data_IF_159883429584
#
_entry.id   IF_159883429584
#
_cell.length_a   1.000
_cell.length_b   1.000
_cell.length_c   1.000
_cell.angle_alpha   90.00
_cell.angle_beta   90.00
_cell.angle_gamma   90.00
#
_symmetry.space_group_name_H-M   'P 1'
#
loop_
_entity.id
_entity.type
_entity.pdbx_description
1 polymer ?
#
# COMPACT_ATOMS: atom_id res chain seq x y z
N UNK A 1 -9.31 -22.02 -0.22
CA UNK A 1 -10.06 -21.29 -0.31
C UNK A 1 -9.45 -20.81 0.97
N UNK A 2 -8.79 -19.54 0.50
CA UNK A 2 -8.09 -18.61 0.99
C UNK A 2 -9.48 -18.09 1.93
N UNK A 3 -9.21 -18.34 3.29
CA UNK A 3 -10.78 -17.57 4.00
C UNK A 3 -9.60 -16.26 4.62
N UNK A 4 -10.68 -15.25 4.25
CA UNK A 4 -10.67 -14.30 4.54
C UNK A 4 -9.91 -14.10 5.87
N UNK A 5 -9.05 -13.32 5.90
CA UNK A 5 -8.42 -13.16 7.60
C UNK A 5 -8.94 -12.89 8.70
N UNK A 6 -9.36 -12.73 9.39
CA UNK A 6 -9.85 -12.01 11.17
C UNK A 6 -9.73 -10.16 10.69
N UNK A 7 -10.66 -9.81 10.24
CA UNK A 7 -10.30 -7.83 10.05
C UNK A 7 -10.20 -7.30 8.79
N UNK A 8 -10.30 -8.83 7.40
CA UNK A 8 -10.61 -8.20 6.04
C UNK A 8 -12.16 -8.80 5.79
N UNK A 9 -12.58 -7.86 5.12
CA UNK A 9 -13.93 -7.76 4.53
C UNK A 9 -14.40 -7.08 3.06
N UNK A 10 -15.30 -7.97 2.68
CA UNK A 10 -15.49 -7.30 1.04
C UNK A 10 -16.19 -6.11 1.55
N UNK A 11 -15.34 -5.17 0.35
CA UNK A 11 -15.71 -3.99 0.75
C UNK A 11 -17.34 -3.34 0.34
N UNK A 12 -18.05 -4.37 0.16
CA UNK A 12 -19.54 -4.65 -0.12
C UNK A 12 -19.88 -5.79 0.56
N UNK A 13 -19.93 -5.23 1.81
CA UNK A 13 -20.44 -6.09 3.35
C UNK A 13 -21.78 -6.88 2.96
N UNK A 14 -22.61 -6.17 1.57
CA UNK A 14 -23.82 -6.74 1.49
C UNK A 14 -23.76 -8.07 0.80
N UNK A 15 -22.60 -8.23 0.23
CA UNK A 15 -22.27 -9.72 -0.39
C UNK A 15 -22.11 -10.68 0.44
N UNK A 16 -21.35 -10.17 1.49
CA UNK A 16 -20.76 -11.38 2.19
C UNK A 16 -21.61 -11.61 2.92
N UNK A 17 -22.79 -10.84 3.55
CA UNK A 17 -24.45 -11.25 4.25
C UNK A 17 -24.95 -12.68 3.39
N UNK A 18 -24.80 -12.65 2.10
CA UNK A 18 -25.48 -13.49 1.05
C UNK A 18 -24.30 -14.67 0.34
N UNK A 19 -23.13 -14.60 1.27
CA UNK A 19 -21.97 -15.94 0.76
C UNK A 19 -21.41 -15.41 -0.42
N UNK A 20 -21.55 -14.11 -1.10
CA UNK A 20 -21.03 -13.86 -2.03
C UNK A 20 -19.50 -13.05 -2.22
N UNK A 21 -18.83 -13.32 -1.06
CA UNK A 21 -17.45 -12.60 -0.42
C UNK A 21 -16.77 -12.61 -1.87
N UNK A 22 -15.94 -11.61 -2.10
CA UNK A 22 -15.14 -11.68 -3.06
C UNK A 22 -14.05 -12.93 -2.51
N UNK A 23 -13.02 -13.29 -3.58
CA UNK A 23 -11.68 -14.12 -2.82
C UNK A 23 -10.86 -13.08 -2.87
N UNK A 24 -9.59 -13.36 -2.23
CA UNK A 24 -8.78 -12.48 -2.05
C UNK A 24 -7.78 -11.85 -3.30
N UNK A 25 -7.72 -12.77 -4.45
CA UNK A 25 -7.10 -12.02 -5.72
C UNK A 25 -8.72 -11.16 -6.26
N UNK A 26 -9.73 -11.44 -6.11
CA UNK A 26 -10.76 -11.11 -6.60
C UNK A 26 -10.98 -9.43 -5.90
N UNK A 27 -10.60 -9.11 -4.16
CA UNK A 27 -10.31 -8.15 -3.72
C UNK A 27 -9.39 -7.22 -3.84
N UNK A 28 -8.31 -8.08 -4.19
CA UNK A 28 -6.78 -7.43 -4.47
C UNK A 28 -7.43 -6.86 -6.27
N UNK A 29 -8.01 -7.50 -7.16
CA UNK A 29 -8.14 -6.39 -8.24
C UNK A 29 -9.49 -5.30 -7.97
N UNK A 30 -10.05 -5.77 -7.36
CA UNK A 30 -11.16 -4.07 -7.02
C UNK A 30 -10.48 -3.04 -6.58
N UNK A 31 -9.46 -3.55 -5.47
CA UNK A 31 -8.59 -2.32 -4.52
C UNK A 31 -7.66 -2.03 -5.65
N UNK A 32 -7.11 -2.18 -6.16
CA UNK A 32 -6.04 -2.30 -7.77
C UNK A 32 -6.75 -1.42 -8.36
N UNK A 33 -8.00 -1.42 -8.67
CA UNK A 33 -8.61 -0.57 -9.83
C UNK A 33 -9.38 0.59 -9.21
N UNK A 34 -10.05 0.27 -7.89
CA UNK A 34 -10.32 1.60 -7.23
C UNK A 34 -9.18 2.69 -6.81
N UNK A 35 -8.15 2.02 -6.59
CA UNK A 35 -6.38 2.84 -6.26
C UNK A 35 -6.17 3.48 -7.98
N UNK A 36 -6.42 2.66 -9.17
CA UNK A 36 -5.92 3.47 -10.04
C UNK A 36 -7.10 4.66 -10.57
N UNK A 37 -8.44 4.60 -10.58
CA UNK A 37 -9.83 5.77 -10.29
C UNK A 37 -9.12 6.64 -9.24
N UNK A 38 -8.59 6.46 -8.64
CA UNK A 38 -8.77 7.31 -7.34
C UNK A 38 -7.64 8.30 -7.42
N UNK A 39 -6.19 7.48 -7.83
CA UNK A 39 -5.25 8.30 -8.43
C UNK A 39 -5.33 9.14 -9.58
N UNK A 40 -6.67 8.76 -10.48
CA UNK A 40 -6.92 10.05 -11.69
C UNK A 40 -7.57 10.71 -11.28
N UNK A 41 -9.01 10.61 -10.40
CA UNK A 41 -9.58 11.68 -10.44
C UNK A 41 -9.67 12.33 -8.85
N UNK A 42 -9.03 12.00 -7.96
CA UNK A 42 -9.43 12.25 -6.34
C UNK A 42 -8.05 12.43 -6.03
N UNK A 43 -6.83 12.17 -6.56
CA UNK A 43 -5.53 12.16 -5.89
C UNK A 43 -4.80 12.27 -4.45
N UNK A 44 -5.40 13.20 -3.83
CA UNK A 44 -5.10 13.93 -2.12
C UNK A 44 -5.86 12.75 -1.48
N UNK A 45 -6.86 11.85 -1.65
CA UNK A 45 -7.64 10.67 -1.22
C UNK A 45 -6.89 9.63 -0.99
N UNK A 46 -6.02 9.26 -2.44
CA UNK A 46 -5.72 8.33 -2.64
C UNK A 46 -4.62 7.60 -1.25
N UNK A 47 -4.08 8.51 -0.74
CA UNK A 47 -3.22 8.26 0.69
C UNK A 47 -3.74 7.34 1.73
N UNK A 48 -4.89 7.68 2.04
CA UNK A 48 -5.80 6.85 2.83
C UNK A 48 -5.63 5.14 1.93
N UNK A 49 -5.89 5.14 0.88
CA UNK A 49 -6.79 4.18 0.10
C UNK A 49 -4.88 2.98 0.02
N UNK A 50 -3.99 3.69 0.07
CA UNK A 50 -2.91 3.55 -0.29
C UNK A 50 -2.35 2.52 0.76
N UNK A 51 -3.10 3.29 2.15
CA UNK A 51 -2.54 2.62 3.72
C UNK A 51 -3.62 1.30 4.10
N UNK A 52 -4.41 1.60 3.84
CA UNK A 52 -5.38 0.70 4.03
C UNK A 52 -4.50 -0.75 2.90
N UNK A 53 -4.74 -0.89 1.52
CA UNK A 53 -4.02 -1.88 0.63
C UNK A 53 -2.88 -2.07 0.93
N UNK A 54 -1.95 -1.45 1.15
CA UNK A 54 -0.53 -1.91 2.08
C UNK A 54 -0.79 -2.61 2.93
N UNK A 55 -1.66 -2.71 3.90
CA UNK A 55 -1.80 -3.46 5.46
C UNK A 55 -2.71 -4.94 4.98
N UNK A 56 -3.46 -4.55 3.97
CA UNK A 56 -4.23 -5.77 3.55
C UNK A 56 -3.79 -6.71 2.57
N UNK A 57 -2.91 -6.31 1.78
CA UNK A 57 -1.89 -6.87 1.15
C UNK A 57 -0.34 -6.38 0.99
N UNK A 58 0.49 -6.62 1.94
CA UNK A 58 1.47 -6.59 2.22
C UNK A 58 2.64 -7.34 1.47
N UNK A 59 2.16 -7.89 0.56
CA UNK A 59 3.24 -8.72 -0.56
C UNK A 59 3.17 -8.43 -1.59
N UNK A 60 2.36 -7.26 -2.23
CA UNK A 60 1.98 -6.47 -3.27
C UNK A 60 2.04 -4.97 -3.80
N UNK A 61 3.36 -5.15 -2.80
CA UNK A 61 3.72 -3.63 -3.17
C UNK A 61 4.09 -2.55 -4.01
N UNK A 62 5.17 -3.78 -5.33
CA UNK A 62 5.26 -3.47 -6.56
C UNK A 62 3.82 -3.18 -7.45
N UNK A 63 2.85 -3.67 -7.01
CA UNK A 63 1.64 -3.48 -8.19
C UNK A 63 1.13 -2.42 -7.79
N UNK A 64 0.98 -1.88 -6.47
CA UNK A 64 0.96 -0.15 -5.78
C UNK A 64 1.96 0.58 -6.58
N UNK A 65 2.81 0.38 -6.87
CA UNK A 65 4.04 1.55 -7.23
C UNK A 65 3.80 1.15 -8.67
N UNK A 66 3.46 0.36 -9.68
CA UNK A 66 2.90 0.38 -10.75
C UNK A 66 2.37 0.65 -11.23
N UNK A 67 1.09 0.75 -10.43
CA UNK A 67 -0.14 1.98 -10.37
C UNK A 67 0.08 3.92 -10.13
N UNK A 68 1.09 4.18 -9.16
CA UNK A 68 1.20 5.54 -8.82
C UNK A 68 2.19 5.59 -10.31
N UNK A 69 3.20 5.07 -10.81
CA UNK A 69 4.15 5.37 -12.07
C UNK A 69 3.09 5.61 -13.11
N UNK A 70 2.12 4.83 -13.51
CA UNK A 70 1.38 4.94 -14.39
C UNK A 70 0.13 5.96 -14.21
N UNK A 71 0.20 6.15 -13.10
CA UNK A 71 -1.05 7.83 -12.70
C UNK A 71 0.24 8.50 -12.55
N UNK A 72 1.24 9.07 -12.61
CA UNK A 72 2.52 10.25 -12.16
C UNK A 72 2.56 10.50 -10.98
N UNK A 73 2.18 9.79 -10.03
CA UNK A 73 1.59 10.18 -8.62
C UNK A 73 2.80 9.29 -8.02
N UNK A 74 4.13 8.75 -8.36
CA UNK A 74 5.04 8.45 -7.62
C UNK A 74 4.88 8.76 -6.03
N UNK A 75 4.98 9.88 -6.30
CA UNK A 75 5.41 10.89 -4.54
C UNK A 75 4.07 10.59 -3.83
N UNK A 76 3.00 9.84 -3.89
CA UNK A 76 2.18 9.95 -3.02
C UNK A 76 1.87 8.61 -2.61
N UNK A 77 2.54 8.06 -3.33
CA UNK A 77 2.98 6.42 -3.01
C UNK A 77 4.52 5.93 -2.13
N UNK A 78 5.30 6.39 -2.33
CA UNK A 78 6.33 7.19 -1.68
C UNK A 78 6.03 7.55 -0.07
N UNK A 79 5.49 8.39 -0.11
CA UNK A 79 4.82 9.23 1.01
C UNK A 79 3.79 8.69 2.10
N UNK A 80 3.31 7.48 1.33
CA UNK A 80 2.21 6.25 2.26
C UNK A 80 3.21 5.56 2.93
N UNK A 81 4.33 4.79 1.84
CA UNK A 81 4.98 3.86 1.85
C UNK A 81 5.97 3.76 2.59
N UNK A 82 6.79 4.85 2.80
CA UNK A 82 7.51 5.55 3.94
C UNK A 82 6.94 5.48 5.54
N UNK A 83 5.80 5.87 5.72
CA UNK A 83 5.28 5.70 7.03
C UNK A 83 4.21 4.32 7.67
N UNK A 84 4.14 3.65 6.38
CA UNK A 84 4.29 2.28 6.58
C UNK A 84 5.60 1.23 7.33
N UNK A 85 6.35 1.44 6.20
CA UNK A 85 7.82 1.04 6.83
C UNK A 85 8.32 1.51 7.84
N UNK A 86 8.11 2.80 7.87
CA UNK A 86 8.80 3.22 9.88
C UNK A 86 7.95 2.47 10.75
N UNK A 87 6.51 2.13 10.63
CA UNK A 87 6.01 1.57 11.83
C UNK A 87 6.51 0.03 11.79
N UNK A 88 6.84 -0.61 10.81
CA UNK A 88 7.40 -1.86 10.60
C UNK A 88 8.42 -2.21 12.34
N UNK A 89 8.55 -3.31 12.86
CA UNK A 89 8.70 -3.19 14.51
C UNK A 89 10.96 -3.57 13.65
N UNK A 90 10.39 -4.56 12.65
CA UNK A 90 11.99 -4.68 12.85
C UNK A 90 12.84 -4.83 11.78
N UNK A 91 14.06 -4.38 11.67
CA UNK A 91 15.14 -3.96 10.83
C UNK A 91 14.79 -5.01 9.34
N UNK A 92 14.47 -5.90 9.59
CA UNK A 92 14.34 -7.09 8.33
C UNK A 92 12.97 -7.00 7.83
N UNK A 93 12.02 -6.44 8.79
CA UNK A 93 10.40 -6.53 8.01
C UNK A 93 10.81 -5.02 6.84
N UNK A 94 11.57 -3.81 7.20
CA UNK A 94 11.71 -2.51 6.64
C UNK A 94 12.35 -2.81 5.46
N UNK A 95 13.15 -3.81 5.28
CA UNK A 95 14.18 -3.95 4.58
C UNK A 95 13.39 -5.18 3.07
N UNK A 96 12.60 -5.95 3.72
CA UNK A 96 11.83 -6.94 2.70
C UNK A 96 10.26 -6.12 2.07
N UNK A 97 9.95 -4.70 2.80
CA UNK A 97 8.84 -3.81 2.36
C UNK A 97 9.50 -3.09 1.51
N UNK A 98 10.68 -2.55 1.90
CA UNK A 98 11.40 -1.65 1.01
C UNK A 98 11.79 -2.79 -0.75
N UNK A 99 12.42 -3.60 -0.42
CA UNK A 99 12.96 -4.30 -1.93
C UNK A 99 11.99 -5.03 -2.54
N UNK A 100 10.63 -5.29 -2.35
CA UNK A 100 8.96 -5.64 -3.19
C UNK A 100 9.38 -4.49 -4.33
N UNK A 101 9.57 -2.58 -3.99
CA UNK A 101 9.61 -2.25 -4.90
C UNK A 101 10.65 -0.94 -5.14
N UNK A 102 11.58 -1.42 -4.79
CA UNK A 102 13.02 -0.62 -4.74
C UNK A 102 13.32 -0.73 -6.55
N UNK A 103 13.28 -1.88 -6.95
CA UNK A 103 13.94 -1.95 -8.33
C UNK A 103 12.58 -1.15 -9.40
N UNK A 104 11.50 -0.94 -9.01
CA UNK A 104 10.17 -0.64 -10.00
C UNK A 104 10.35 0.97 -9.54
N UNK A 105 10.78 1.67 -8.43
CA UNK A 105 10.49 3.38 -9.45
C UNK A 105 11.52 3.63 -9.07
N UNK A 106 11.62 5.29 -9.89
CA UNK A 106 12.68 6.33 -10.28
C UNK A 106 13.89 5.87 -9.10
N UNK A 107 15.11 6.70 -9.32
CA UNK A 107 16.31 6.10 -8.42
C UNK A 107 15.94 7.55 -7.24
N UNK A 108 15.53 8.67 -7.47
CA UNK A 108 15.14 9.77 -6.84
C UNK A 108 14.13 9.64 -5.85
N UNK A 109 12.85 8.72 -6.05
CA UNK A 109 11.67 9.01 -5.42
C UNK A 109 12.09 7.51 -4.52
N UNK A 110 13.32 6.48 -4.96
CA UNK A 110 13.76 5.42 -3.34
C UNK A 110 14.21 6.28 -3.12
N UNK A 111 15.32 7.25 -3.06
CA UNK A 111 16.48 8.08 -2.56
C UNK A 111 14.96 8.98 -1.75
N UNK A 112 14.20 9.67 -1.37
CA UNK A 112 12.99 10.04 -1.35
C UNK A 112 12.46 9.60 -0.70
N UNK A 113 11.87 8.40 -0.63
CA UNK A 113 11.44 7.08 0.23
C UNK A 113 12.50 7.27 1.76
N UNK A 114 13.38 6.87 1.38
CA UNK A 114 14.73 6.53 2.36
C UNK A 114 14.61 7.20 2.96
N UNK A 115 14.87 8.72 2.84
CA UNK A 115 14.77 10.03 3.61
C UNK A 115 13.71 9.92 4.12
N UNK A 116 12.19 10.01 3.44
CA UNK A 116 11.25 9.94 4.62
C UNK A 116 10.49 9.03 5.66
N UNK A 117 11.19 7.88 5.09
CA UNK A 117 11.11 6.41 6.02
C UNK A 117 12.61 6.65 7.52
N UNK A 118 13.52 7.31 7.41
CA UNK A 118 14.56 7.62 8.52
C UNK A 118 14.02 8.34 9.49
N UNK A 119 13.33 9.85 8.25
CA UNK A 119 12.70 10.29 9.21
C UNK A 119 10.88 10.56 10.46
N UNK A 120 10.60 9.41 9.86
CA UNK A 120 9.22 9.09 10.09
C UNK A 120 9.69 7.98 11.03
N UNK A 121 10.55 7.13 11.24
CA UNK A 121 11.28 6.20 12.32
C UNK A 121 11.57 7.07 13.74
N UNK A 122 12.49 8.06 13.34
CA UNK A 122 13.00 8.73 14.29
C UNK A 122 12.02 9.79 14.60
N UNK A 123 10.76 9.68 14.23
CA UNK A 123 9.87 10.52 14.96
C UNK A 123 8.68 9.61 15.81
N UNK A 124 8.66 8.31 15.48
CA UNK A 124 8.13 7.21 16.02
C UNK A 124 9.04 6.73 17.32
N UNK A 125 10.24 7.00 17.78
CA UNK A 125 11.51 6.50 18.25
C UNK A 125 12.13 7.28 18.94
N UNK A 126 12.18 8.36 18.62
CA UNK A 126 12.48 9.15 19.12
C UNK A 126 12.02 10.13 20.87
N UNK A 127 11.47 9.23 21.28
CA UNK A 127 11.56 9.95 23.16
C UNK A 127 12.69 8.96 23.68
#
# INVERSE_FOLDING_TARGET
MDRIEPGMGCCRIAREHVGLSCDRGQQLACGRAALACRLDRAPEDAGRLFKSLMSTFPDRLAMFADEAIQAGRVDAFVRVAARVCAALPTKAERHSFRDQFAGCIPADDLSAFDTQMAAEWRRLRGK
#
